data_IF_644636181347
#
_entry.id   IF_644636181347
#
_cell.length_a   1.000
_cell.length_b   1.000
_cell.length_c   1.000
_cell.angle_alpha   90.00
_cell.angle_beta   90.00
_cell.angle_gamma   90.00
#
_symmetry.space_group_name_H-M   'P 1'
#
loop_
_entity.id
_entity.type
_entity.pdbx_description
1 polymer ?
#
# COMPACT_ATOMS: atom_id res chain seq x y z
N UNK A 1 -2.37 2.25 -17.79
CA UNK A 1 -1.91 2.83 -16.25
C UNK A 1 -3.46 2.61 -15.76
N UNK A 2 -3.35 1.73 -13.97
CA UNK A 2 -4.36 2.22 -13.19
C UNK A 2 -4.79 2.75 -12.51
N UNK A 3 -5.36 4.08 -12.22
CA UNK A 3 -5.30 5.17 -11.36
C UNK A 3 -6.51 4.90 -10.28
N UNK A 4 -6.49 4.05 -8.94
CA UNK A 4 -7.10 4.30 -8.17
C UNK A 4 -7.18 5.89 -7.66
N UNK A 5 -8.90 6.03 -7.68
CA UNK A 5 -8.86 7.59 -7.30
C UNK A 5 -9.92 6.76 -5.54
N UNK A 6 -9.06 6.95 -4.53
CA UNK A 6 -9.78 7.17 -3.14
C UNK A 6 -10.44 8.15 -2.73
N UNK A 7 -11.83 8.54 -2.28
CA UNK A 7 -12.46 9.79 -1.48
C UNK A 7 -11.23 9.83 -0.05
N UNK A 8 -10.75 11.02 0.00
CA UNK A 8 -9.70 11.49 0.99
C UNK A 8 -10.55 12.74 1.59
N UNK A 9 -10.44 13.02 2.74
CA UNK A 9 -10.37 14.05 3.80
C UNK A 9 -8.44 14.31 4.09
N UNK A 10 -7.78 15.63 3.75
CA UNK A 10 -6.33 16.14 3.73
C UNK A 10 -6.57 17.24 4.05
N UNK A 11 -5.52 17.19 5.44
CA UNK A 11 -5.03 18.62 6.01
C UNK A 11 -3.63 18.52 5.56
N UNK A 12 -3.40 19.88 4.97
CA UNK A 12 -2.29 20.36 4.93
C UNK A 12 -1.63 21.58 5.50
N UNK A 13 -0.65 20.72 6.83
CA UNK A 13 -0.05 21.44 7.75
C UNK A 13 1.09 22.72 7.61
N UNK A 14 2.25 22.05 6.68
CA UNK A 14 3.09 23.07 5.71
C UNK A 14 2.68 22.42 4.36
N UNK A 15 2.92 23.74 3.92
CA UNK A 15 3.33 23.67 2.30
C UNK A 15 3.87 25.51 1.86
N UNK A 16 5.31 24.53 1.71
CA UNK A 16 6.21 26.11 1.62
C UNK A 16 7.01 25.24 -0.14
N UNK A 17 7.90 26.18 -0.45
CA UNK A 17 8.57 25.80 -1.74
C UNK A 17 9.64 24.67 -1.50
N UNK A 18 10.13 24.47 -0.45
CA UNK A 18 11.13 23.37 0.04
C UNK A 18 10.49 22.19 0.80
N UNK A 19 9.50 22.69 1.72
CA UNK A 19 9.03 21.48 2.43
C UNK A 19 7.52 21.38 2.76
N UNK A 20 6.44 20.71 2.67
CA UNK A 20 5.39 20.23 2.44
C UNK A 20 5.26 19.11 3.59
N UNK A 21 4.40 18.91 4.31
CA UNK A 21 4.03 18.08 5.13
C UNK A 21 1.64 18.00 5.49
N UNK A 22 1.41 16.96 5.59
CA UNK A 22 0.06 16.40 5.07
C UNK A 22 -0.11 15.16 5.48
N UNK A 23 -1.50 15.08 6.41
CA UNK A 23 -2.08 14.22 6.98
C UNK A 23 -3.73 13.32 6.04
N UNK A 24 -3.72 12.19 6.04
CA UNK A 24 -5.39 12.09 6.01
C UNK A 24 -5.95 11.21 6.21
N UNK A 25 -6.99 10.98 5.82
CA UNK A 25 -7.92 9.81 5.82
C UNK A 25 -9.00 9.51 4.78
N UNK A 26 -8.51 8.23 4.28
CA UNK A 26 -9.00 7.77 2.80
C UNK A 26 -9.90 6.96 3.16
N UNK A 27 -10.27 6.69 1.93
CA UNK A 27 -11.45 5.47 1.75
C UNK A 27 -10.70 4.07 1.70
N UNK A 28 -10.97 3.13 2.85
CA UNK A 28 -9.99 1.75 3.05
C UNK A 28 -10.51 1.31 1.74
N UNK A 29 -9.41 0.49 1.04
CA UNK A 29 -9.91 -0.22 -0.20
C UNK A 29 -8.84 -1.28 0.48
N UNK A 30 -9.22 -2.62 0.92
CA UNK A 30 -8.74 -4.00 0.82
C UNK A 30 -8.72 -5.21 0.34
N UNK A 31 -7.86 -5.87 -0.42
CA UNK A 31 -8.11 -7.38 -1.01
C UNK A 31 -8.03 -8.22 -0.02
N UNK A 32 -8.66 -8.97 0.06
CA UNK A 32 -8.13 -10.29 0.79
C UNK A 32 -8.91 -11.57 -0.11
N UNK A 33 -8.12 -12.38 -0.24
CA UNK A 33 -8.49 -14.02 -0.76
C UNK A 33 -7.60 -14.87 0.44
N UNK A 34 -8.94 -15.88 0.56
CA UNK A 34 -9.05 -17.02 1.55
C UNK A 34 -8.09 -17.93 1.13
N UNK A 35 -7.00 -17.33 0.10
CA UNK A 35 -5.77 -18.61 -0.17
C UNK A 35 -6.21 -20.06 0.05
N UNK A 36 -5.56 -20.69 0.71
CA UNK A 36 -5.45 -22.11 0.63
C UNK A 36 -6.46 -22.43 1.59
N UNK A 37 -7.92 -21.89 1.93
CA UNK A 37 -8.70 -22.11 3.11
C UNK A 37 -9.44 -22.79 2.17
N UNK A 38 -9.76 -22.07 0.86
CA UNK A 38 -10.24 -22.22 -0.34
C UNK A 38 -10.79 -23.54 -0.68
N UNK A 39 -9.15 -24.62 -0.83
CA UNK A 39 -9.04 -25.85 -1.24
C UNK A 39 -9.58 -26.64 -0.13
N UNK A 40 -9.13 -26.49 1.09
CA UNK A 40 -9.52 -27.03 2.46
C UNK A 40 -10.32 -27.43 2.60
N UNK A 41 -11.20 -25.93 2.43
CA UNK A 41 -12.94 -25.78 3.44
C UNK A 41 -13.51 -24.47 1.79
N UNK A 42 -13.82 -25.32 1.04
CA UNK A 42 -14.11 -24.11 -0.31
C UNK A 42 -15.72 -24.34 0.68
N UNK A 43 -16.28 -24.42 1.28
CA UNK A 43 -17.65 -23.91 1.68
C UNK A 43 -17.43 -22.30 2.64
N UNK A 44 -16.26 -22.67 3.99
CA UNK A 44 -16.06 -21.39 4.02
C UNK A 44 -14.77 -20.86 3.08
N UNK A 45 -14.11 -20.92 2.37
CA UNK A 45 -13.16 -20.27 1.74
C UNK A 45 -13.84 -19.14 0.33
N UNK A 46 -14.92 -19.59 -0.05
CA UNK A 46 -15.88 -19.17 -0.66
C UNK A 46 -17.01 -17.82 -0.06
N UNK A 47 -17.29 -18.19 1.26
CA UNK A 47 -17.53 -17.29 2.03
C UNK A 47 -17.34 -16.28 2.57
N UNK A 48 -15.97 -16.10 2.57
CA UNK A 48 -14.53 -15.37 3.50
C UNK A 48 -14.79 -13.86 2.63
N UNK A 49 -15.23 -12.73 2.81
CA UNK A 49 -15.65 -11.65 2.19
C UNK A 49 -14.32 -10.64 3.15
N UNK A 50 -14.33 -9.87 2.20
CA UNK A 50 -13.19 -8.23 3.25
C UNK A 50 -14.38 -7.21 3.55
N UNK A 51 -14.03 -6.76 4.50
CA UNK A 51 -14.58 -5.95 5.22
C UNK A 51 -13.78 -4.95 5.71
N UNK A 52 -14.19 -3.23 5.14
CA UNK A 52 -13.24 -2.23 5.63
C UNK A 52 -14.00 -1.04 6.72
N UNK A 53 -13.49 -1.63 8.28
CA UNK A 53 -14.12 -0.78 9.12
C UNK A 53 -14.22 0.05 9.57
N UNK A 54 -13.37 0.79 8.88
CA UNK A 54 -12.55 2.31 9.57
C UNK A 54 -11.72 2.64 8.26
N UNK A 55 -12.11 4.38 8.02
CA UNK A 55 -10.96 4.50 6.95
C UNK A 55 -9.62 4.34 7.46
N UNK A 56 -8.94 4.67 6.23
CA UNK A 56 -7.24 4.56 6.17
C UNK A 56 -6.51 5.56 6.86
N UNK A 57 -5.61 5.65 7.46
CA UNK A 57 -5.12 6.67 7.77
C UNK A 57 -3.47 6.60 7.13
N UNK A 58 -3.17 8.21 6.38
CA UNK A 58 -1.98 8.48 5.80
C UNK A 58 -1.48 10.15 5.70
N UNK A 59 0.04 9.76 5.86
CA UNK A 59 0.84 10.97 5.89
C UNK A 59 1.55 11.52 5.31
N UNK A 60 2.22 12.32 4.95
CA UNK A 60 3.09 12.60 3.76
C UNK A 60 4.21 13.51 4.22
N UNK A 61 5.27 13.70 3.92
CA UNK A 61 6.37 14.48 4.35
C UNK A 61 7.09 14.52 2.84
N UNK A 62 7.10 15.98 2.05
CA UNK A 62 8.11 15.96 1.08
C UNK A 62 9.49 16.96 0.96
N UNK A 63 10.68 16.83 1.09
CA UNK A 63 11.76 18.14 0.51
C UNK A 63 11.89 18.13 -0.48
N UNK A 64 11.99 19.15 -1.05
CA UNK A 64 12.07 20.07 -2.45
C UNK A 64 13.50 20.75 -2.45
N UNK A 65 14.22 20.86 -3.55
CA UNK A 65 15.74 21.68 -3.34
C UNK A 65 16.57 21.38 -4.49
N UNK A 66 17.11 22.08 -4.66
CA UNK A 66 18.19 22.14 -6.56
C UNK A 66 18.98 21.02 -6.47
N UNK A 67 19.07 19.95 -5.51
CA UNK A 67 19.13 19.38 -5.44
C UNK A 67 18.19 17.89 -6.05
N UNK A 68 16.53 18.27 -6.41
CA UNK A 68 15.56 17.45 -6.72
C UNK A 68 14.63 17.51 -5.43
N UNK A 69 14.37 15.82 -4.96
CA UNK A 69 13.06 16.09 -3.86
C UNK A 69 13.17 14.55 -3.38
N UNK A 70 13.10 14.75 -2.11
CA UNK A 70 12.81 13.52 -1.16
C UNK A 70 11.13 13.51 -0.53
N UNK A 71 10.49 11.95 -1.18
CA UNK A 71 9.36 12.27 -0.33
C UNK A 71 9.17 10.83 0.70
N UNK A 72 8.67 11.14 1.90
CA UNK A 72 8.40 9.61 2.99
C UNK A 72 6.85 9.98 3.44
N UNK A 73 6.40 8.86 2.68
CA UNK A 73 4.85 8.41 3.10
C UNK A 73 4.45 7.42 3.97
N UNK A 74 3.81 7.29 4.88
CA UNK A 74 3.30 6.07 5.93
C UNK A 74 1.55 5.93 5.91
N UNK A 75 1.50 4.98 5.60
CA UNK A 75 -0.37 4.30 5.81
C UNK A 75 -0.43 3.29 7.04
N UNK A 76 -1.30 3.71 7.46
CA UNK A 76 -1.95 2.79 8.78
C UNK A 76 -3.65 2.30 7.80
N UNK A 77 -3.69 0.94 8.00
CA UNK A 77 -5.40 0.63 7.50
C UNK A 77 -5.71 -0.82 8.43
N UNK A 78 -6.80 -1.06 8.74
CA UNK A 78 -7.33 -2.01 9.15
C UNK A 78 -7.86 -2.80 8.39
N UNK A 79 -7.26 -3.74 7.77
CA UNK A 79 -7.90 -5.07 7.21
C UNK A 79 -8.91 -5.89 8.12
N UNK A 80 -9.93 -6.52 7.82
CA UNK A 80 -10.61 -7.20 8.64
C UNK A 80 -11.74 -8.11 7.22
N UNK A 81 -12.22 -9.70 7.71
CA UNK A 81 -12.79 -10.36 7.11
C UNK A 81 -13.97 -10.44 7.83
N UNK A 82 -15.25 -11.45 7.35
CA UNK A 82 -15.96 -12.25 8.10
C UNK A 82 -15.83 -13.26 6.62
N UNK A 83 -17.44 -14.04 7.13
CA UNK A 83 -17.86 -15.14 6.48
C UNK A 83 -19.02 -15.05 6.35
N UNK A 84 -19.33 -14.79 5.17
CA UNK A 84 -21.08 -14.42 5.05
C UNK A 84 -22.02 -15.89 5.08
N UNK A 85 -22.87 -15.87 5.05
CA UNK A 85 -23.56 -17.21 5.15
C UNK A 85 -23.68 -18.15 6.14
N UNK A 86 -22.90 -17.92 7.38
CA UNK A 86 -22.75 -18.38 8.56
C UNK A 86 -23.45 -17.91 9.54
N UNK A 87 -23.83 -18.49 10.90
CA UNK A 87 -23.60 -18.44 11.67
C UNK A 87 -22.82 -17.12 12.25
N UNK A 88 -23.85 -15.79 12.60
CA UNK A 88 -22.91 -14.51 13.26
C UNK A 88 -21.64 -13.71 12.65
N UNK A 89 -21.98 -14.34 10.78
CA UNK A 89 -20.68 -14.06 10.11
C UNK A 89 -19.76 -14.81 10.70
N UNK A 90 -19.33 -15.42 11.36
CA UNK A 90 -18.73 -16.17 12.00
C UNK A 90 -17.65 -17.35 10.53
N UNK A 91 -16.17 -17.49 10.55
CA UNK A 91 -15.38 -17.15 11.43
C UNK A 91 -14.87 -15.48 11.37
N UNK A 92 -14.72 -14.63 11.88
CA UNK A 92 -14.24 -13.43 11.27
C UNK A 92 -13.01 -13.25 11.77
N UNK A 93 -12.28 -12.08 11.23
CA UNK A 93 -11.14 -11.65 11.45
C UNK A 93 -10.82 -10.45 11.31
N UNK A 94 -9.55 -9.60 12.39
CA UNK A 94 -8.84 -8.39 11.93
C UNK A 94 -7.45 -8.40 12.52
N UNK A 95 -6.81 -7.21 11.06
CA UNK A 95 -5.23 -7.26 11.22
C UNK A 95 -5.37 -5.55 11.67
N UNK A 96 -4.34 -5.40 11.74
CA UNK A 96 -3.70 -4.00 11.54
C UNK A 96 -2.56 -4.05 10.46
N UNK A 97 -2.96 -3.29 8.90
CA UNK A 97 -1.70 -3.20 8.25
C UNK A 97 -1.58 -1.74 8.34
N UNK A 98 -0.11 -1.72 7.90
CA UNK A 98 0.98 -0.83 7.49
C UNK A 98 1.94 -0.87 6.58
N UNK A 99 2.00 0.61 6.36
CA UNK A 99 3.42 0.53 5.06
C UNK A 99 4.30 2.09 5.57
N UNK A 100 5.28 1.76 5.24
CA UNK A 100 6.35 3.20 4.38
C UNK A 100 6.69 3.03 3.23
N UNK A 101 6.73 4.04 2.19
CA UNK A 101 6.92 4.53 1.41
C UNK A 101 8.42 5.54 1.38
N UNK A 102 9.35 5.25 0.63
CA UNK A 102 10.27 6.22 0.43
C UNK A 102 10.75 6.75 -0.99
N UNK A 103 10.78 7.95 -1.49
CA UNK A 103 11.01 8.00 -2.72
C UNK A 103 11.58 9.37 -3.06
N UNK A 104 12.68 9.24 -4.09
CA UNK A 104 13.88 10.20 -4.22
C UNK A 104 13.91 10.54 -5.67
N UNK A 105 13.98 11.86 -6.64
CA UNK A 105 14.51 12.08 -7.38
C UNK A 105 15.56 13.11 -7.28
N UNK A 106 16.88 12.58 -7.26
CA UNK A 106 18.34 13.67 -7.50
C UNK A 106 18.74 14.18 -8.64
N UNK A 107 19.17 15.01 -9.10
CA UNK A 107 19.81 15.84 -9.59
C UNK A 107 21.28 15.36 -10.04
N UNK A 108 21.40 14.99 -10.75
CA UNK A 108 22.55 14.73 -10.90
C UNK A 108 23.82 14.83 -12.43
N UNK A 109 23.62 16.26 -11.68
CA UNK A 109 24.12 17.50 -12.88
C UNK A 109 22.92 18.03 -13.49
N UNK A 110 23.03 18.60 -14.83
CA UNK A 110 22.39 19.54 -15.78
C UNK A 110 21.23 18.59 -16.62
N UNK A 111 21.54 17.19 -17.31
CA UNK A 111 21.34 16.32 -17.76
C UNK A 111 20.60 14.92 -17.21
N UNK A 112 20.84 14.74 -15.97
CA UNK A 112 20.39 13.52 -15.56
C UNK A 112 19.58 13.77 -14.37
N UNK A 113 19.05 12.88 -14.41
CA UNK A 113 17.60 12.53 -12.95
C UNK A 113 18.16 10.99 -12.14
N UNK A 114 18.59 11.42 -11.40
CA UNK A 114 18.16 9.60 -10.32
C UNK A 114 16.98 9.42 -10.01
N UNK A 115 16.15 8.60 -10.15
CA UNK A 115 14.92 7.96 -9.28
C UNK A 115 14.84 6.96 -8.40
N UNK A 116 15.08 6.98 -7.31
CA UNK A 116 14.88 6.23 -6.13
C UNK A 116 13.99 5.85 -5.63
N UNK A 117 13.07 4.67 -5.05
CA UNK A 117 12.09 4.58 -4.68
C UNK A 117 12.01 2.73 -4.04
N UNK A 118 11.58 3.10 -2.76
CA UNK A 118 11.65 1.89 -1.71
C UNK A 118 9.90 1.63 -1.03
N UNK A 119 9.58 0.70 -0.95
CA UNK A 119 8.12 0.53 -0.58
C UNK A 119 7.98 -0.74 0.46
N UNK A 120 8.09 -0.66 1.76
CA UNK A 120 7.82 -1.77 2.71
C UNK A 120 7.02 -1.90 3.95
N UNK A 121 5.92 -2.92 4.27
CA UNK A 121 5.04 -2.78 4.78
C UNK A 121 4.04 -4.38 4.55
N UNK A 122 2.97 -4.60 5.44
CA UNK A 122 2.51 -5.31 5.99
C UNK A 122 0.72 -5.63 5.71
N UNK A 123 -0.01 -5.82 4.73
CA UNK A 123 -1.11 -5.34 4.14
C UNK A 123 -1.41 -4.30 3.54
N UNK A 124 -0.71 -3.82 2.77
CA UNK A 124 -0.48 -2.69 1.52
C UNK A 124 -0.67 -3.24 0.14
N UNK A 125 -1.14 -4.28 -0.16
CA UNK A 125 -0.72 -4.39 -1.50
C UNK A 125 -1.92 -3.66 -2.95
N UNK A 126 -3.08 -3.46 -2.07
CA UNK A 126 -3.87 -2.51 -2.75
C UNK A 126 -3.56 -1.02 -3.00
N UNK A 127 -2.45 -0.66 -2.36
CA UNK A 127 -2.18 0.45 -2.81
C UNK A 127 -0.83 0.41 -3.88
N UNK A 128 -0.22 -0.52 -4.41
CA UNK A 128 0.43 -0.24 -5.32
C UNK A 128 -0.05 -1.26 -6.29
N UNK A 129 0.05 -0.33 -7.78
CA UNK A 129 -0.61 -1.11 -8.45
C UNK A 129 0.40 -2.67 -9.24
N UNK A 130 -0.63 -3.98 -9.07
CA UNK A 130 -0.53 -5.00 -9.71
C UNK A 130 0.37 -6.37 -8.34
N UNK A 131 0.27 -4.97 -6.80
CA UNK A 131 0.64 -5.73 -5.35
C UNK A 131 0.35 -7.13 -4.89
N UNK A 132 -1.21 -7.25 -5.33
CA UNK A 132 -1.45 -8.58 -4.78
C UNK A 132 -2.87 -8.61 -3.89
N UNK A 133 -2.88 -9.66 -2.36
CA UNK A 133 -3.83 -9.19 -1.72
C UNK A 133 -2.78 -8.63 -0.30
N UNK A 134 -3.88 -8.31 0.53
CA UNK A 134 -3.38 -7.43 1.63
C UNK A 134 -3.68 -8.49 3.18
N UNK A 135 -4.40 -9.12 2.77
CA UNK A 135 -4.66 -10.44 3.52
C UNK A 135 -5.24 -11.78 3.22
N UNK A 136 -4.35 -12.50 3.84
CA UNK A 136 -4.67 -14.14 3.60
C UNK A 136 -4.92 -14.57 5.22
N UNK A 137 -6.14 -15.16 5.35
CA UNK A 137 -6.25 -16.00 6.47
C UNK A 137 -5.80 -17.17 6.58
N UNK A 138 -4.86 -17.60 8.00
CA UNK A 138 -4.62 -19.09 7.78
C UNK A 138 -4.86 -19.85 9.00
N UNK A 139 -5.13 -21.19 8.92
CA UNK A 139 -5.66 -22.22 9.89
C UNK A 139 -4.15 -22.10 11.18
N UNK A 140 -4.85 -22.04 12.02
CA UNK A 140 -4.37 -22.39 13.23
C UNK A 140 -4.91 -23.29 14.43
N UNK A 141 -4.35 -23.64 15.24
CA UNK A 141 -4.82 -24.50 16.40
C UNK A 141 -5.34 -23.40 17.69
N UNK A 142 -4.86 -22.73 17.73
CA UNK A 142 -4.36 -21.51 18.80
C UNK A 142 -5.91 -20.63 18.46
N UNK A 143 -6.29 -20.66 17.46
CA UNK A 143 -7.50 -20.12 17.42
C UNK A 143 -9.21 -20.86 17.58
N UNK A 144 -9.90 -20.50 18.39
CA UNK A 144 -11.30 -20.68 18.76
C UNK A 144 -12.10 -21.09 17.24
N UNK A 145 -11.96 -20.15 16.32
CA UNK A 145 -12.67 -20.19 15.02
C UNK A 145 -11.91 -20.93 13.86
N UNK A 146 -10.43 -21.55 14.21
CA UNK A 146 -9.57 -22.45 13.32
C UNK A 146 -8.68 -21.55 12.42
N UNK A 147 -9.02 -20.35 12.59
CA UNK A 147 -8.61 -19.10 11.58
C UNK A 147 -7.99 -17.77 12.22
N UNK A 148 -6.71 -17.41 11.44
CA UNK A 148 -6.06 -16.26 11.86
C UNK A 148 -6.04 -15.31 10.65
N UNK A 149 -6.20 -13.90 11.07
CA UNK A 149 -6.18 -12.92 9.82
C UNK A 149 -4.37 -12.54 10.18
N UNK A 150 -3.87 -12.77 8.57
CA UNK A 150 -2.50 -12.70 8.47
C UNK A 150 -2.25 -11.68 7.55
N UNK A 151 -2.14 -10.62 7.67
CA UNK A 151 -1.33 -9.55 6.65
C UNK A 151 -0.21 -10.20 5.55
N UNK A 152 -0.57 -9.44 4.84
CA UNK A 152 0.96 -10.34 3.47
C UNK A 152 1.98 -9.14 3.25
N UNK A 153 3.13 -9.29 3.91
CA UNK A 153 4.34 -8.85 3.64
C UNK A 153 4.84 -8.35 2.32
N UNK A 154 4.53 -6.77 2.14
CA UNK A 154 5.05 -6.37 0.84
C UNK A 154 6.48 -5.65 0.98
N UNK A 155 7.00 -5.97 -0.02
CA UNK A 155 8.81 -4.98 -0.68
C UNK A 155 8.56 -5.01 -2.11
N UNK A 156 8.73 -3.35 -2.19
CA UNK A 156 9.16 -3.34 -3.60
C UNK A 156 10.05 -2.11 -3.92
N UNK A 157 10.73 -2.17 -4.83
CA UNK A 157 11.94 -1.38 -5.32
C UNK A 157 11.95 -0.71 -6.44
N UNK A 158 12.50 0.33 -6.76
CA UNK A 158 12.65 1.10 -7.96
C UNK A 158 13.74 1.64 -8.04
N UNK A 159 14.64 2.04 -9.31
CA UNK A 159 15.55 2.85 -9.40
C UNK A 159 15.99 2.72 -11.23
N UNK A 160 15.65 3.95 -11.03
CA UNK A 160 15.90 4.57 -12.85
C UNK A 160 16.87 5.51 -12.97
N UNK A 161 17.54 5.85 -13.86
CA UNK A 161 18.28 7.03 -14.57
C UNK A 161 17.59 7.57 -15.76
N UNK A 162 17.40 9.07 -15.91
CA UNK A 162 16.70 9.49 -16.75
C UNK A 162 17.87 10.19 -17.17
N UNK A 163 17.99 10.46 -18.50
CA UNK A 163 19.33 11.03 -19.17
C UNK A 163 18.58 12.14 -20.20
N UNK A 164 19.14 13.52 -20.45
CA UNK A 164 18.30 13.99 -21.46
C UNK A 164 19.69 13.89 -22.23
N UNK A 165 19.75 13.75 -23.64
CA UNK A 165 20.88 13.32 -24.67
C UNK A 165 21.28 15.06 -25.26
N UNK A 166 19.80 15.57 -25.28
CA UNK A 166 19.39 16.59 -26.40
C UNK A 166 18.06 17.35 -26.20
N UNK A 167 17.80 18.74 -26.76
CA UNK A 167 16.06 19.13 -26.38
C UNK A 167 15.42 18.21 -26.96
N UNK A 168 15.65 17.29 -28.12
CA UNK A 168 14.40 16.15 -28.39
C UNK A 168 14.62 15.10 -28.05
N UNK A 169 15.73 14.60 -27.58
CA UNK A 169 16.66 13.55 -27.12
C UNK A 169 16.47 13.10 -25.63
N UNK A 170 16.06 12.09 -25.20
CA UNK A 170 16.02 11.64 -23.60
C UNK A 170 15.75 9.76 -23.82
N UNK A 171 16.59 9.48 -22.42
CA UNK A 171 16.49 7.96 -21.98
C UNK A 171 16.06 7.65 -21.01
N UNK A 172 15.66 6.58 -20.40
CA UNK A 172 15.41 5.87 -19.12
C UNK A 172 15.63 4.83 -19.25
N UNK A 173 16.86 4.17 -18.19
CA UNK A 173 16.84 3.12 -18.11
C UNK A 173 16.97 2.94 -16.46
N UNK A 174 15.92 2.02 -16.10
CA UNK A 174 15.56 1.27 -14.24
C UNK A 174 14.79 0.16 -14.58
N UNK A 175 15.09 -0.29 -13.07
CA UNK A 175 14.21 -1.10 -12.40
C UNK A 175 12.93 -1.21 -11.34
#
# INVERSE_FOLDING_TARGET
MVFLRNPQLRVTFKDTPTFKFAVAIEQANSDIDAGQIRELDPALGNNLQGITPIPDLTAQLRLMGDWGSFQLSGLLTKLAYNTVNTPDNEPSGSKLGWGINAGAAINAGASTVLRLGVVYGDGIASYMNDGGMDLAPQTSTSSPTGLVPKAVPLLGVTAYVDHNWSKQFSSALGY
#
